data_IF_843717102991
#
_entry.id   IF_843717102991
#
_cell.length_a   1.000
_cell.length_b   1.000
_cell.length_c   1.000
_cell.angle_alpha   90.00
_cell.angle_beta   90.00
_cell.angle_gamma   90.00
#
_symmetry.space_group_name_H-M   'P 1'
#
loop_
_entity.id
_entity.type
_entity.pdbx_description
1 polymer ?
#
# COMPACT_ATOMS: atom_id res chain seq x y z
N UNK A 1 -38.19 -27.61 -14.21
CA UNK A 1 -37.11 -27.88 -13.38
C UNK A 1 -36.82 -26.81 -12.19
N UNK A 2 -36.84 -27.57 -11.14
CA UNK A 2 -37.15 -26.75 -9.83
C UNK A 2 -36.09 -25.83 -9.21
N UNK A 3 -36.75 -24.85 -9.30
CA UNK A 3 -36.33 -23.69 -8.95
C UNK A 3 -36.43 -23.99 -7.17
N UNK A 4 -35.60 -23.57 -6.40
CA UNK A 4 -35.05 -23.78 -4.82
C UNK A 4 -36.16 -22.51 -4.30
N UNK A 5 -36.66 -22.40 -3.45
CA UNK A 5 -37.70 -21.49 -3.02
C UNK A 5 -37.78 -21.79 -0.89
N UNK A 6 -37.28 -20.74 -0.34
CA UNK A 6 -37.11 -20.94 1.09
C UNK A 6 -38.47 -19.63 1.61
N UNK A 7 -39.35 -20.36 2.67
CA UNK A 7 -40.23 -19.43 3.25
C UNK A 7 -39.93 -18.84 4.61
N UNK A 8 -39.71 -17.53 4.09
CA UNK A 8 -39.10 -16.68 5.41
C UNK A 8 -40.58 -16.06 6.32
N UNK A 9 -40.00 -16.50 7.24
CA UNK A 9 -41.39 -16.03 8.62
C UNK A 9 -41.38 -14.25 8.78
N UNK A 10 -42.25 -14.12 8.12
CA UNK A 10 -43.23 -12.64 8.30
C UNK A 10 -42.99 -11.58 6.70
N UNK A 11 -42.40 -12.86 5.90
CA UNK A 11 -41.91 -12.04 4.20
C UNK A 11 -42.91 -12.73 3.24
N UNK A 12 -42.44 -14.06 3.66
CA UNK A 12 -42.98 -15.15 2.39
C UNK A 12 -41.96 -15.60 1.31
N UNK A 13 -42.44 -16.15 0.45
CA UNK A 13 -41.17 -17.38 -0.33
C UNK A 13 -39.88 -16.30 -0.96
N UNK A 14 -38.80 -16.82 -1.24
CA UNK A 14 -37.94 -16.15 -1.50
C UNK A 14 -37.06 -17.02 -1.97
N UNK A 15 -36.60 -16.80 -3.29
CA UNK A 15 -35.55 -17.62 -4.18
C UNK A 15 -34.56 -18.10 -3.30
N UNK A 16 -34.07 -19.73 -2.94
CA UNK A 16 -32.84 -19.15 -2.33
C UNK A 16 -31.60 -18.99 -3.12
N UNK A 17 -31.57 -18.91 -3.97
CA UNK A 17 -30.23 -18.13 -4.46
C UNK A 17 -30.27 -16.79 -4.31
N UNK A 18 -31.23 -16.22 -4.11
CA UNK A 18 -31.30 -14.62 -3.61
C UNK A 18 -30.68 -14.39 -2.02
N UNK A 19 -30.49 -16.00 -1.17
CA UNK A 19 -29.86 -15.59 -0.11
C UNK A 19 -28.70 -16.75 0.04
N UNK A 20 -27.90 -16.08 1.60
CA UNK A 20 -27.00 -16.76 1.77
C UNK A 20 -26.72 -16.64 3.20
N UNK A 21 -25.77 -17.83 3.20
CA UNK A 21 -25.38 -18.08 4.90
C UNK A 21 -24.19 -17.60 5.38
N UNK A 22 -24.16 -17.00 4.38
CA UNK A 22 -22.45 -15.36 4.67
C UNK A 22 -23.59 -14.36 5.09
N UNK A 23 -22.63 -13.70 6.22
CA UNK A 23 -23.11 -12.34 6.61
C UNK A 23 -22.14 -11.52 6.08
N UNK A 24 -22.31 -10.66 5.40
CA UNK A 24 -21.45 -10.05 4.32
C UNK A 24 -21.24 -9.04 5.49
N UNK A 25 -19.54 -8.30 5.24
CA UNK A 25 -19.17 -7.06 6.24
C UNK A 25 -19.97 -6.26 5.30
N UNK A 26 -20.17 -4.61 5.80
CA UNK A 26 -20.38 -3.40 5.55
C UNK A 26 -18.78 -2.53 5.23
N UNK A 27 -18.80 -1.63 4.71
CA UNK A 27 -17.51 -0.40 5.08
C UNK A 27 -18.31 0.64 6.42
N UNK A 28 -17.71 0.30 7.11
CA UNK A 28 -17.85 1.52 8.48
C UNK A 28 -17.29 3.14 7.97
N UNK A 29 -15.80 2.60 6.95
CA UNK A 29 -15.13 3.89 6.23
C UNK A 29 -14.95 3.46 4.91
N UNK A 30 -14.22 4.53 4.26
CA UNK A 30 -13.42 4.74 3.36
C UNK A 30 -12.92 5.80 2.47
N UNK A 31 -11.24 6.09 2.72
CA UNK A 31 -11.29 7.10 2.42
C UNK A 31 -9.63 6.94 1.96
N UNK A 32 -9.44 8.29 1.28
CA UNK A 32 -7.88 8.25 0.53
C UNK A 32 -7.02 8.79 1.49
N UNK A 33 -5.90 7.94 1.46
CA UNK A 33 -4.74 8.48 2.36
C UNK A 33 -3.03 8.21 1.35
N UNK A 34 -2.16 8.46 2.23
CA UNK A 34 -0.93 8.52 1.31
C UNK A 34 -0.09 7.53 2.24
N UNK A 35 0.49 6.63 2.03
CA UNK A 35 1.61 6.07 3.09
C UNK A 35 2.36 4.92 2.41
N UNK A 36 3.79 4.73 2.85
CA UNK A 36 4.34 3.67 2.10
C UNK A 36 4.26 2.36 2.88
N UNK A 37 4.71 1.24 2.78
CA UNK A 37 4.42 0.22 3.34
C UNK A 37 5.39 -1.27 2.32
N UNK A 38 5.58 -2.04 2.93
CA UNK A 38 6.45 -3.45 2.57
C UNK A 38 5.67 -4.64 3.12
N UNK A 39 5.32 -5.94 2.51
CA UNK A 39 5.35 -7.40 2.83
C UNK A 39 5.88 -7.09 4.39
N UNK A 40 5.14 -7.61 5.31
CA UNK A 40 5.60 -8.23 6.65
C UNK A 40 5.23 -9.35 6.69
N UNK A 41 3.80 -10.02 6.27
CA UNK A 41 3.65 -11.52 6.47
C UNK A 41 2.67 -11.93 5.43
N UNK A 42 3.37 -12.41 4.23
CA UNK A 42 3.09 -12.71 3.14
C UNK A 42 2.25 -14.29 2.72
N UNK A 43 2.50 -15.00 3.86
CA UNK A 43 2.08 -16.16 4.25
C UNK A 43 0.30 -16.09 4.66
N UNK A 44 -0.48 -17.23 3.76
CA UNK A 44 -1.87 -16.89 4.39
C UNK A 44 -2.46 -15.81 3.57
N UNK A 45 -1.89 -14.76 3.78
CA UNK A 45 -2.32 -13.20 3.50
C UNK A 45 -3.00 -13.22 1.54
N UNK A 46 -3.78 -12.80 1.05
CA UNK A 46 -4.03 -12.28 -0.72
C UNK A 46 -4.51 -11.16 -0.43
N UNK A 47 -4.33 -10.36 -1.77
CA UNK A 47 -5.01 -9.36 -2.44
C UNK A 47 -6.65 -9.58 -2.96
N UNK A 48 -7.30 -8.64 -2.99
CA UNK A 48 -8.72 -8.82 -3.05
C UNK A 48 -9.07 -7.51 -3.97
N UNK A 49 -9.87 -7.68 -4.66
CA UNK A 49 -10.38 -6.49 -5.69
C UNK A 49 -11.34 -5.48 -4.22
N UNK A 50 -12.05 -5.79 -3.19
CA UNK A 50 -12.33 -5.09 -2.20
C UNK A 50 -12.25 -6.23 -1.03
N UNK A 51 -12.12 -5.11 -0.04
CA UNK A 51 -11.79 -5.94 1.46
C UNK A 51 -12.82 -7.50 1.73
N UNK A 52 -11.71 -8.71 1.75
CA UNK A 52 -12.42 -9.59 2.20
C UNK A 52 -13.74 -9.37 3.26
N UNK A 53 -14.48 -10.34 2.52
CA UNK A 53 -16.15 -10.24 3.57
C UNK A 53 -16.94 -9.08 2.86
N UNK A 54 -16.55 -8.50 2.08
CA UNK A 54 -17.69 -6.94 1.08
C UNK A 54 -18.14 -8.21 0.42
N UNK A 55 -19.68 -8.05 0.48
CA UNK A 55 -19.88 -9.04 -0.89
C UNK A 55 -19.63 -8.36 -2.46
N UNK A 56 -19.37 -9.63 -2.78
CA UNK A 56 -18.32 -9.43 -4.29
C UNK A 56 -17.18 -9.46 -3.70
N UNK A 57 -16.09 -9.53 -3.10
CA UNK A 57 -15.17 -9.58 -3.06
C UNK A 57 -14.47 -10.67 -3.71
N UNK A 58 -13.36 -10.42 -4.51
CA UNK A 58 -12.45 -12.04 -5.32
C UNK A 58 -11.33 -11.71 -5.04
N UNK A 59 -10.43 -13.05 -5.02
CA UNK A 59 -9.21 -13.02 -4.88
C UNK A 59 -8.67 -12.53 -6.13
N UNK A 60 -7.87 -11.46 -6.01
CA UNK A 60 -6.44 -11.57 -6.81
C UNK A 60 -5.36 -12.44 -7.04
N UNK A 61 -4.70 -12.32 -6.02
CA UNK A 61 -3.27 -13.16 -5.86
C UNK A 61 -3.18 -13.26 -4.56
N UNK A 62 -1.67 -14.04 -4.43
CA UNK A 62 -1.44 -14.57 -3.25
C UNK A 62 -0.75 -13.20 -2.89
N UNK A 63 -0.52 -12.65 -1.76
CA UNK A 63 0.08 -11.56 -1.56
C UNK A 63 1.81 -11.52 -1.25
N UNK A 64 2.07 -12.30 -1.10
CA UNK A 64 3.44 -13.05 -1.86
C UNK A 64 3.94 -12.61 -3.30
N UNK A 65 2.79 -12.40 -4.12
CA UNK A 65 3.33 -11.75 -5.10
C UNK A 65 4.31 -10.46 -5.19
N UNK A 66 4.22 -9.79 -3.99
CA UNK A 66 4.31 -8.50 -3.97
C UNK A 66 5.72 -8.41 -2.40
N UNK A 67 6.12 -9.49 -2.25
CA UNK A 67 7.54 -9.47 -1.43
C UNK A 67 8.15 -8.72 -1.75
N UNK A 68 9.15 -7.65 -0.87
CA UNK A 68 10.31 -6.96 -1.66
C UNK A 68 9.74 -6.03 -2.09
N UNK A 69 8.41 -5.41 -2.69
CA UNK A 69 8.22 -4.72 -4.06
C UNK A 69 7.71 -3.36 -3.04
N UNK A 70 8.23 -2.20 -3.36
CA UNK A 70 7.42 -1.11 -2.34
C UNK A 70 6.38 -0.66 -2.72
N UNK A 71 5.16 -0.60 -1.81
CA UNK A 71 4.36 -0.33 -2.06
C UNK A 71 3.42 0.86 -1.84
N UNK A 72 2.65 1.55 -2.38
CA UNK A 72 2.00 3.13 -1.66
C UNK A 72 0.70 2.39 -1.60
N UNK A 73 0.33 3.03 0.05
CA UNK A 73 -0.92 3.08 0.36
C UNK A 73 -1.86 4.17 -0.49
N UNK A 74 -2.66 3.75 -1.08
CA UNK A 74 -3.84 4.90 -1.47
C UNK A 74 -5.30 5.25 -0.69
N UNK A 75 -5.70 3.97 -0.41
CA UNK A 75 -6.69 4.32 0.42
C UNK A 75 -6.60 3.35 1.89
N UNK A 76 -7.34 4.12 2.95
CA UNK A 76 -8.06 2.99 3.63
C UNK A 76 -9.57 2.63 4.15
N UNK A 77 -9.83 1.58 4.72
CA UNK A 77 -11.12 0.94 4.86
C UNK A 77 -10.82 0.52 5.81
N UNK A 78 -12.38 0.86 6.88
CA UNK A 78 -12.53 -0.44 8.23
C UNK A 78 -14.09 -0.81 7.38
N UNK A 79 -13.87 -2.35 8.08
CA UNK A 79 -15.36 -3.43 7.65
C UNK A 79 -15.51 -3.12 8.66
N UNK A 80 -17.51 -2.86 8.74
CA UNK A 80 -18.16 -3.32 10.26
C UNK A 80 -17.48 -4.33 11.09
N UNK A 81 -16.82 -5.43 11.14
CA UNK A 81 -16.35 -6.15 11.64
C UNK A 81 -15.34 -5.63 12.60
N UNK A 82 -15.07 -4.69 12.19
CA UNK A 82 -13.73 -3.95 12.77
C UNK A 82 -12.35 -3.83 12.02
N UNK A 83 -11.99 -4.54 10.70
CA UNK A 83 -10.48 -4.90 10.24
C UNK A 83 -10.34 -3.99 8.80
N UNK A 84 -9.28 -3.09 9.59
CA UNK A 84 -8.26 -2.21 8.46
C UNK A 84 -7.83 -2.94 7.61
N UNK A 85 -8.20 -2.25 5.96
CA UNK A 85 -7.63 -2.68 5.22
C UNK A 85 -7.32 -1.70 4.31
N UNK A 86 -5.77 -1.69 3.45
CA UNK A 86 -5.58 -0.65 2.59
C UNK A 86 -5.53 -1.51 1.41
N UNK A 87 -5.96 -0.22 0.21
CA UNK A 87 -5.77 -0.48 -1.03
C UNK A 87 -4.38 0.23 -1.60
N UNK A 88 -3.84 -0.77 -2.25
CA UNK A 88 -2.37 0.02 -2.51
C UNK A 88 -2.11 -0.23 -4.25
N UNK A 89 -0.79 0.66 -4.43
CA UNK A 89 0.09 0.76 -6.18
C UNK A 89 1.34 0.24 -5.89
N UNK A 90 1.40 -0.39 -6.81
CA UNK A 90 3.19 -0.70 -6.82
C UNK A 90 3.55 -0.17 -8.63
N UNK A 91 4.46 0.87 -8.63
CA UNK A 91 4.92 1.00 -9.68
C UNK A 91 3.76 1.72 -10.29
N UNK A 92 2.63 2.49 -9.51
CA UNK A 92 1.97 3.67 -10.30
C UNK A 92 0.63 3.11 -10.47
N UNK A 93 0.97 1.57 -10.38
CA UNK A 93 -0.37 0.17 -11.24
C UNK A 93 -1.41 0.48 -9.34
N UNK A 94 -2.43 0.64 -9.67
CA UNK A 94 -3.49 0.30 -8.46
C UNK A 94 -3.40 -1.13 -8.37
N UNK A 95 -3.23 -2.03 -7.19
CA UNK A 95 -3.32 -3.50 -7.31
C UNK A 95 -4.53 -3.82 -6.44
N UNK A 96 -4.89 -4.27 -5.58
CA UNK A 96 -6.06 -4.21 -4.53
C UNK A 96 -5.88 -3.86 -3.20
N UNK A 97 -6.68 -4.11 -2.48
CA UNK A 97 -6.77 -4.31 -1.43
C UNK A 97 -5.84 -5.24 -0.52
N UNK A 98 -5.83 -5.19 0.79
CA UNK A 98 -4.76 -6.21 1.57
C UNK A 98 -4.99 -5.65 3.03
N UNK A 99 -5.09 -7.00 4.28
CA UNK A 99 -5.61 -6.75 5.49
C UNK A 99 -3.94 -5.77 6.10
N UNK A 100 -4.26 -4.87 7.04
CA UNK A 100 -3.52 -4.20 7.27
C UNK A 100 -2.09 -5.47 8.25
N UNK A 101 -2.51 -6.21 9.16
CA UNK A 101 -1.87 -6.59 9.59
C UNK A 101 -0.83 -7.84 9.22
N UNK A 102 -0.80 -7.60 7.59
CA UNK A 102 -0.16 -8.26 6.90
C UNK A 102 1.53 -7.25 6.32
N UNK A 103 0.87 -5.38 6.65
CA UNK A 103 2.05 -5.16 6.36
C UNK A 103 3.11 -4.14 7.30
N UNK A 104 3.79 -3.82 6.49
CA UNK A 104 4.81 -2.61 7.91
C UNK A 104 4.41 -1.39 6.68
N UNK A 105 3.28 -0.11 7.24
CA UNK A 105 3.01 1.24 6.78
C UNK A 105 3.97 1.97 8.00
N UNK A 106 5.06 2.56 7.53
CA UNK A 106 5.90 3.10 7.80
C UNK A 106 5.72 4.55 8.42
N UNK A 107 4.61 5.26 7.64
CA UNK A 107 4.62 6.03 7.99
C UNK A 107 3.65 7.54 6.53
N UNK A 108 2.61 8.11 6.87
CA UNK A 108 2.49 9.04 5.91
C UNK A 108 2.99 10.37 5.71
N UNK A 109 3.15 10.39 4.47
CA UNK A 109 4.30 12.01 4.12
C UNK A 109 3.11 12.64 4.54
N UNK A 110 3.65 14.16 4.92
CA UNK A 110 3.16 15.27 5.18
C UNK A 110 2.73 15.77 3.68
N UNK A 111 3.39 16.10 2.67
CA UNK A 111 3.58 17.00 1.43
C UNK A 111 4.24 15.88 0.75
N UNK A 112 3.29 15.64 -0.61
CA UNK A 112 3.94 14.79 -1.75
C UNK A 112 3.52 15.53 -3.33
N UNK A 113 4.86 15.95 -3.82
CA UNK A 113 4.90 16.19 -5.38
C UNK A 113 5.49 15.98 -6.23
N UNK A 114 5.01 15.88 -7.63
CA UNK A 114 6.01 15.16 -8.54
C UNK A 114 6.84 16.70 -8.87
N UNK A 115 8.21 16.18 -9.14
CA UNK A 115 9.42 17.03 -9.21
C UNK A 115 10.14 17.07 -10.48
N UNK A 116 10.65 17.68 -10.98
CA UNK A 116 11.41 17.75 -12.13
C UNK A 116 12.93 17.93 -12.01
N UNK A 117 13.77 17.73 -11.38
CA UNK A 117 14.78 18.40 -11.20
C UNK A 117 16.21 17.76 -10.95
N UNK A 118 17.53 18.25 -11.06
CA UNK A 118 18.63 17.91 -11.76
C UNK A 118 19.23 17.66 -10.01
N UNK A 119 20.12 16.60 -9.05
CA UNK A 119 20.73 16.93 -7.86
C UNK A 119 21.88 16.15 -8.29
N UNK A 120 23.01 16.77 -7.40
CA UNK A 120 24.22 15.56 -7.35
C UNK A 120 24.29 14.92 -6.05
N UNK A 121 25.22 14.15 -5.47
CA UNK A 121 26.10 13.96 -4.45
C UNK A 121 26.75 14.43 -3.94
N UNK A 122 26.42 15.17 -2.36
CA UNK A 122 27.31 16.01 -1.99
C UNK A 122 28.60 15.30 -1.64
N UNK A 123 29.88 15.28 -1.58
CA UNK A 123 30.77 14.94 -1.60
C UNK A 123 31.13 14.27 0.41
N UNK A 124 30.62 15.28 0.78
CA UNK A 124 30.51 15.14 2.48
C UNK A 124 29.53 14.05 2.52
N UNK A 125 28.19 13.72 2.02
CA UNK A 125 27.35 12.74 2.11
C UNK A 125 27.51 11.52 1.19
N UNK A 126 28.30 11.60 0.53
CA UNK A 126 28.63 10.01 -0.27
C UNK A 126 28.64 8.48 1.04
N UNK A 127 28.52 9.20 2.04
CA UNK A 127 28.53 7.77 2.85
C UNK A 127 27.08 7.39 3.82
N UNK A 128 26.10 8.08 3.30
CA UNK A 128 24.37 8.76 3.24
C UNK A 128 24.08 7.47 2.59
N UNK A 129 22.64 6.77 3.01
CA UNK A 129 22.34 5.57 2.40
C UNK A 129 21.07 6.12 1.17
N UNK A 130 20.70 5.31 0.71
CA UNK A 130 19.12 5.64 -0.26
C UNK A 130 18.81 4.51 -0.03
N UNK A 131 17.23 4.15 0.03
CA UNK A 131 16.55 2.99 0.34
C UNK A 131 15.23 2.33 -0.86
N UNK A 132 14.73 1.91 -0.58
CA UNK A 132 13.38 1.76 -1.45
C UNK A 132 12.21 2.07 -0.75
N UNK A 133 12.04 2.64 0.33
CA UNK A 133 11.21 3.33 1.18
C UNK A 133 11.45 4.77 1.32
N UNK A 134 11.20 5.99 1.43
CA UNK A 134 11.25 7.20 2.25
C UNK A 134 11.55 7.12 3.90
N UNK A 135 12.16 6.14 4.19
CA UNK A 135 12.63 5.32 5.37
C UNK A 135 13.50 4.68 5.83
N UNK A 136 14.39 5.47 7.44
CA UNK A 136 16.18 4.69 7.17
C UNK A 136 15.43 3.46 7.77
N UNK A 137 15.75 2.46 7.16
CA UNK A 137 15.64 0.81 7.87
C UNK A 137 16.51 -0.25 7.00
N UNK A 138 17.30 -1.02 7.78
CA UNK A 138 18.60 -1.37 7.42
C UNK A 138 17.80 -2.73 5.89
N UNK A 139 15.92 -2.65 6.46
CA UNK A 139 15.48 -4.19 5.60
C UNK A 139 15.32 -3.15 3.98
N UNK A 140 15.21 -2.02 4.24
CA UNK A 140 14.82 -1.57 2.75
C UNK A 140 16.05 -1.12 2.25
N UNK A 141 17.08 -0.64 2.60
CA UNK A 141 18.41 -0.05 2.63
C UNK A 141 19.18 -0.06 1.05
N UNK A 142 19.19 0.33 0.36
CA UNK A 142 19.74 -0.13 -0.81
C UNK A 142 21.46 0.33 -1.26
N UNK A 143 22.02 0.54 -0.19
CA UNK A 143 23.45 1.06 0.22
C UNK A 143 23.99 2.22 0.16
N UNK A 144 25.28 2.78 -0.09
CA UNK A 144 25.58 3.76 0.12
C UNK A 144 24.97 4.79 -1.14
N UNK A 145 25.06 6.33 -0.95
CA UNK A 145 25.46 7.14 -2.22
C UNK A 145 26.27 7.18 -2.86
N UNK A 146 27.69 6.62 -2.26
CA UNK A 146 28.85 6.69 -2.87
C UNK A 146 28.84 6.34 -4.57
N UNK A 147 27.38 5.21 -4.87
CA UNK A 147 27.45 4.58 -5.98
C UNK A 147 27.28 5.72 -7.11
N UNK A 148 26.56 7.00 -6.51
CA UNK A 148 26.13 7.82 -7.22
C UNK A 148 26.83 8.63 -7.78
N UNK A 149 28.78 9.07 -6.46
CA UNK A 149 29.36 10.24 -6.95
C UNK A 149 29.70 10.35 -8.46
N UNK A 150 29.47 11.87 -8.52
CA UNK A 150 29.73 12.22 -9.86
C UNK A 150 28.65 12.34 -10.63
N UNK A 151 27.48 11.50 -10.67
CA UNK A 151 26.48 10.93 -11.62
C UNK A 151 25.79 12.25 -11.31
N UNK A 152 24.38 12.64 -12.58
CA UNK A 152 23.75 13.11 -12.16
C UNK A 152 22.54 12.61 -11.88
N UNK A 153 21.82 13.42 -10.83
CA UNK A 153 20.27 12.64 -10.57
C UNK A 153 19.25 13.51 -10.93
N UNK A 154 18.22 12.40 -11.66
CA UNK A 154 16.66 13.12 -11.82
C UNK A 154 15.82 12.81 -11.02
N UNK A 155 15.60 14.09 -10.01
CA UNK A 155 14.77 13.50 -9.28
C UNK A 155 13.04 13.74 -9.93
N UNK A 156 12.40 12.15 -9.62
CA UNK A 156 11.18 12.81 -9.77
C UNK A 156 9.97 12.79 -8.74
N UNK A 157 10.10 13.33 -7.93
CA UNK A 157 9.00 13.36 -7.11
C UNK A 157 10.16 13.81 -4.88
N UNK A 158 9.42 14.46 -4.82
CA UNK A 158 9.60 14.49 -3.43
C UNK A 158 8.64 14.83 -2.55
N UNK A 159 8.60 14.01 -0.89
CA UNK A 159 7.98 13.71 -0.16
C UNK A 159 8.48 14.41 1.49
N UNK A 160 7.68 15.43 2.14
CA UNK A 160 8.20 15.59 3.48
C UNK A 160 7.46 14.61 4.14
N UNK A 161 8.63 13.74 5.33
CA UNK A 161 8.03 12.52 5.95
C UNK A 161 8.73 12.70 7.61
N UNK A 162 7.68 13.33 8.35
CA UNK A 162 8.38 13.80 9.89
C UNK A 162 9.24 14.83 9.40
N UNK A 163 8.87 15.84 9.05
CA UNK A 163 9.64 16.92 8.74
C UNK A 163 11.17 16.53 7.91
N UNK A 164 11.43 15.77 7.43
CA UNK A 164 12.70 15.51 6.40
C UNK A 164 12.09 15.57 5.27
N UNK A 165 12.83 16.01 4.39
CA UNK A 165 12.34 16.51 2.82
C UNK A 165 13.39 14.70 1.99
N UNK A 166 13.07 13.93 1.42
CA UNK A 166 12.72 12.71 0.61
C UNK A 166 12.69 13.74 -0.95
N UNK A 167 13.86 12.18 -1.31
CA UNK A 167 13.43 12.66 -3.16
C UNK A 167 13.47 11.41 -3.35
N UNK A 168 12.39 10.86 -4.44
CA UNK A 168 12.03 9.83 -5.15
C UNK A 168 13.00 10.22 -6.39
N UNK A 169 13.96 8.42 -6.10
CA UNK A 169 14.65 9.41 -7.74
C UNK A 169 14.35 7.79 -8.38
N UNK A 170 13.47 7.41 -9.62
CA UNK A 170 12.71 6.80 -10.13
C UNK A 170 12.58 5.50 -9.13
N UNK A 171 12.99 4.07 -8.87
CA UNK A 171 12.29 3.27 -7.80
C UNK A 171 12.83 3.17 -6.26
N UNK A 172 12.99 4.36 -6.00
CA UNK A 172 13.99 4.44 -4.80
C UNK A 172 14.04 5.71 -3.82
N UNK A 173 14.72 6.31 -2.96
CA UNK A 173 14.39 7.45 -2.10
C UNK A 173 15.77 7.58 -1.45
N UNK A 174 16.24 8.99 -1.38
CA UNK A 174 17.03 9.33 -0.21
C UNK A 174 16.76 10.09 0.53
N UNK A 175 17.25 10.88 1.35
CA UNK A 175 16.93 12.35 2.31
C UNK A 175 18.19 13.00 2.59
N UNK A 176 17.85 14.73 2.29
CA UNK A 176 18.45 15.67 2.35
C UNK A 176 18.44 15.74 4.08
N UNK A 177 19.82 15.96 4.44
CA UNK A 177 20.08 16.38 6.03
C UNK A 177 20.35 17.87 5.83
N UNK A 178 19.48 19.02 5.87
CA UNK A 178 19.92 20.52 5.35
C UNK A 178 19.85 21.11 7.24
N UNK A 179 21.51 21.54 6.92
CA UNK A 179 21.91 21.85 8.07
C UNK A 179 22.16 23.58 8.45
#
# INVERSE_FOLDING_TARGET
>A
EGQLWYRVKDLGWVKAANLTTTKYDTLSYDKAITAYSRVKTASGNSVWTKPNKIEGAQKISALSTYSGKNMRIIREAKTSSGTIWYQFSVGGKTIGWVETKALNTFYTPSMEKNLTATRYVLTSKKNEHYYGLPVVDSAIDRGPLSKFSGKTLTVQREATIEGQLWYXLGDFYYYLIYY
#
